data_IF_927165744143
#
_entry.id   IF_927165744143
#
_cell.length_a   1.000
_cell.length_b   1.000
_cell.length_c   1.000
_cell.angle_alpha   90.00
_cell.angle_beta   90.00
_cell.angle_gamma   90.00
#
_symmetry.space_group_name_H-M   'P 1'
#
loop_
_entity.id
_entity.type
_entity.pdbx_description
1 polymer ?
#
# COMPACT_ATOMS: atom_id res chain seq x y z
N UNK A 1 -7.02 30.34 13.93
CA UNK A 1 -7.14 29.58 14.07
C UNK A 1 -6.35 28.41 13.41
N UNK A 2 -6.53 28.45 12.30
CA UNK A 2 -5.46 27.80 11.37
C UNK A 2 -4.12 27.97 10.99
N UNK A 3 -3.77 29.27 11.49
CA UNK A 3 -2.60 29.65 11.05
C UNK A 3 -0.87 29.28 12.38
N UNK A 4 -1.55 28.44 12.61
CA UNK A 4 -0.65 28.07 13.96
C UNK A 4 0.41 27.15 13.28
N UNK A 5 -0.81 26.17 12.75
CA UNK A 5 -0.09 24.84 12.27
C UNK A 5 0.90 25.06 10.94
N UNK A 6 0.20 26.02 10.02
CA UNK A 6 0.74 26.58 9.24
C UNK A 6 2.61 27.19 9.10
N UNK A 7 2.52 27.63 10.30
CA UNK A 7 3.99 28.00 11.15
C UNK A 7 5.14 27.34 11.08
N UNK A 8 4.80 25.89 11.54
CA UNK A 8 5.96 24.97 12.12
C UNK A 8 6.77 24.40 11.01
N UNK A 9 5.80 24.25 9.94
CA UNK A 9 6.56 23.51 8.24
C UNK A 9 7.45 24.79 7.65
N UNK A 10 8.63 24.65 7.26
CA UNK A 10 9.74 25.57 6.69
C UNK A 10 9.36 25.22 5.43
N UNK A 11 8.71 25.93 4.70
CA UNK A 11 8.63 26.23 2.93
C UNK A 11 7.01 26.72 3.16
N UNK A 12 6.61 27.00 1.76
CA UNK A 12 5.51 27.87 1.16
C UNK A 12 4.79 26.67 1.33
N UNK A 13 3.27 26.96 1.05
CA UNK A 13 2.06 26.05 1.13
C UNK A 13 2.33 24.96 0.10
N UNK A 14 2.56 25.28 -0.79
CA UNK A 14 2.81 24.12 -2.04
C UNK A 14 4.04 22.92 -1.65
N UNK A 15 5.47 23.36 -0.75
CA UNK A 15 6.11 22.20 0.00
C UNK A 15 5.48 21.41 0.46
N UNK A 16 4.31 21.58 1.13
CA UNK A 16 3.72 21.07 2.21
C UNK A 16 2.93 20.28 1.18
N UNK A 17 2.09 20.19 0.45
CA UNK A 17 1.28 19.46 -0.83
C UNK A 17 1.77 18.95 -1.14
N UNK A 18 3.29 18.96 -1.56
CA UNK A 18 4.20 18.20 -2.25
C UNK A 18 4.47 16.88 -0.94
N UNK A 19 5.05 17.50 -0.30
CA UNK A 19 5.34 16.06 1.06
C UNK A 19 4.33 15.24 1.29
N UNK A 20 3.15 15.95 0.99
CA UNK A 20 2.18 14.96 1.67
C UNK A 20 1.89 13.98 0.79
N UNK A 21 2.07 14.74 -0.34
CA UNK A 21 1.58 13.75 -1.49
C UNK A 21 2.86 12.79 -1.59
N UNK A 22 3.51 12.80 -1.18
CA UNK A 22 4.83 12.25 -1.33
C UNK A 22 4.61 10.71 -0.23
N UNK A 23 3.92 11.39 0.65
CA UNK A 23 3.74 10.44 1.86
C UNK A 23 3.03 9.59 1.55
N UNK A 24 1.93 10.35 1.08
CA UNK A 24 0.92 8.83 0.20
C UNK A 24 1.37 8.24 -0.57
N UNK A 25 1.81 8.28 -1.67
CA UNK A 25 2.33 7.99 -2.71
C UNK A 25 3.47 6.81 -1.81
N UNK A 26 4.83 7.54 -0.95
CA UNK A 26 5.32 6.15 -0.09
C UNK A 26 4.41 4.90 0.13
N UNK A 27 3.15 5.49 1.21
CA UNK A 27 2.28 4.51 1.85
C UNK A 27 1.99 3.54 0.83
N UNK A 28 1.34 3.95 -0.42
CA UNK A 28 0.98 3.15 -1.07
C UNK A 28 1.70 2.38 -1.16
N UNK A 29 2.88 2.39 -2.33
CA UNK A 29 3.92 1.81 -2.58
C UNK A 29 4.25 0.79 -1.61
N UNK A 30 4.89 1.11 -0.27
CA UNK A 30 4.68 0.54 1.01
C UNK A 30 3.77 -0.90 1.07
N UNK A 31 2.37 -0.21 1.11
CA UNK A 31 1.48 -1.02 1.06
C UNK A 31 1.21 -2.01 -0.16
N UNK A 32 1.58 -1.57 -1.14
CA UNK A 32 1.84 -3.04 -2.75
C UNK A 32 2.96 -3.57 -2.48
N UNK A 33 3.73 -3.12 -1.93
CA UNK A 33 4.67 -4.12 -2.87
C UNK A 33 5.38 -5.14 -1.41
N UNK A 34 4.97 -4.73 -0.22
CA UNK A 34 5.45 -5.46 1.18
C UNK A 34 4.42 -5.83 1.87
N UNK A 35 3.27 -4.87 2.16
CA UNK A 35 1.82 -5.03 3.44
C UNK A 35 1.37 -6.50 2.14
N UNK A 36 0.77 -6.58 0.94
CA UNK A 36 0.27 -6.78 0.16
C UNK A 36 0.89 -8.27 0.25
N UNK A 37 2.24 -8.25 -0.17
CA UNK A 37 2.29 -9.61 -0.37
C UNK A 37 2.79 -10.96 0.99
N UNK A 38 2.87 -9.69 2.15
CA UNK A 38 2.46 -10.56 3.38
C UNK A 38 1.30 -11.03 3.55
N UNK A 39 0.01 -9.94 3.36
CA UNK A 39 -0.98 -10.19 3.59
C UNK A 39 -1.28 -11.75 3.22
N UNK A 40 -0.96 -11.54 1.46
CA UNK A 40 -1.58 -12.86 0.63
C UNK A 40 -1.32 -14.06 0.81
N UNK A 41 0.11 -14.51 2.10
CA UNK A 41 0.40 -15.57 2.60
C UNK A 41 -0.67 -15.97 3.27
N UNK A 42 -1.48 -15.40 3.65
CA UNK A 42 -2.70 -15.83 5.31
C UNK A 42 -4.06 -15.53 4.47
N UNK A 43 -3.95 -15.38 3.06
CA UNK A 43 -5.09 -15.10 2.61
C UNK A 43 -5.81 -16.36 2.08
N UNK A 44 -6.92 -16.91 2.58
CA UNK A 44 -7.55 -18.56 2.36
C UNK A 44 -8.24 -18.58 0.89
N UNK A 45 -8.37 -17.91 0.29
CA UNK A 45 -8.83 -17.37 -1.21
C UNK A 45 -7.67 -17.63 -2.28
N UNK A 46 -7.01 -17.70 -2.13
CA UNK A 46 -5.55 -17.93 -2.97
C UNK A 46 -5.19 -18.88 -3.37
N UNK A 47 -6.38 -20.00 -3.53
CA UNK A 47 -5.63 -21.34 -3.98
C UNK A 47 -5.17 -20.89 -5.96
N UNK A 48 -4.42 -21.77 -6.21
CA UNK A 48 -4.11 -21.15 -8.24
C UNK A 48 -5.04 -22.76 -8.57
N UNK A 49 -6.10 -22.31 -9.25
CA UNK A 49 -6.83 -22.84 -9.91
C UNK A 49 -6.43 -23.87 -10.98
N UNK A 50 -5.20 -23.92 -11.44
CA UNK A 50 -4.59 -24.35 -12.60
C UNK A 50 -3.65 -25.65 -11.74
N UNK A 51 -3.50 -25.84 -10.47
CA UNK A 51 -2.51 -26.46 -9.94
C UNK A 51 -3.94 -27.37 -9.14
N UNK A 52 -4.70 -27.33 -8.86
CA UNK A 52 -5.79 -27.98 -8.06
C UNK A 52 -6.75 -28.72 -8.92
N UNK A 53 -6.99 -28.28 -10.54
CA UNK A 53 -7.28 -29.31 -11.07
C UNK A 53 -6.62 -30.18 -11.59
N UNK A 54 -5.19 -29.92 -12.12
CA UNK A 54 -3.93 -31.18 -12.55
C UNK A 54 -3.96 -32.14 -11.00
N UNK A 55 -4.06 -31.75 -10.16
CA UNK A 55 -4.21 -32.70 -9.00
C UNK A 55 -5.09 -33.79 -8.61
N UNK A 56 -6.91 -32.75 -8.95
CA UNK A 56 -7.44 -33.44 -8.74
C UNK A 56 -8.37 -34.59 -10.00
N UNK A 57 -7.95 -34.28 -11.20
CA UNK A 57 -7.75 -34.97 -12.60
C UNK A 57 -6.90 -36.37 -12.34
N UNK A 58 -6.33 -36.70 -11.46
CA UNK A 58 -4.87 -37.84 -11.54
C UNK A 58 -5.41 -39.08 -10.70
N UNK A 59 -6.79 -39.10 -10.53
CA UNK A 59 -7.69 -40.09 -9.58
C UNK A 59 -8.26 -40.57 -10.43
#
# INVERSE_FOLDING_TARGET
>A
MYAWIFRHLPGPTWSKVLISLLLILAAILVLAEYVFPWLNQYNPWNEPTIGTVLIRGRD
#
